data_IF_839897022962
#
_entry.id   IF_839897022962
#
_cell.length_a   1.000
_cell.length_b   1.000
_cell.length_c   1.000
_cell.angle_alpha   90.00
_cell.angle_beta   90.00
_cell.angle_gamma   90.00
#
_symmetry.space_group_name_H-M   'P 1'
#
loop_
_entity.id
_entity.type
_entity.pdbx_description
1 polymer ?
#
# COMPACT_ATOMS: atom_id res chain seq x y z
N UNK A 1 19.69 9.73 -23.11
CA UNK A 1 19.08 10.31 -23.08
C UNK A 1 19.19 11.22 -22.40
N UNK A 2 21.07 11.64 -22.44
CA UNK A 2 21.44 12.65 -22.00
C UNK A 2 22.30 13.67 -22.80
N UNK A 3 22.18 14.52 -22.76
CA UNK A 3 22.74 15.29 -23.73
C UNK A 3 22.85 16.33 -22.43
N UNK A 4 24.64 16.91 -23.14
CA UNK A 4 25.35 17.70 -22.04
C UNK A 4 25.37 17.55 -20.34
N UNK A 5 24.75 16.64 -20.14
CA UNK A 5 24.81 16.07 -18.83
C UNK A 5 23.11 16.20 -18.17
N UNK A 6 22.60 16.78 -19.25
CA UNK A 6 21.18 17.03 -18.58
C UNK A 6 20.36 15.49 -18.85
N UNK A 7 18.83 15.40 -18.17
CA UNK A 7 18.19 14.13 -18.66
C UNK A 7 17.14 15.02 -20.07
N UNK A 8 17.09 14.43 -21.09
CA UNK A 8 16.54 14.69 -22.03
C UNK A 8 14.94 14.21 -22.31
N UNK A 9 14.72 12.99 -21.46
CA UNK A 9 13.21 12.53 -21.11
C UNK A 9 13.88 11.17 -20.78
N UNK A 10 12.48 10.52 -21.12
CA UNK A 10 12.64 8.99 -19.96
C UNK A 10 12.27 7.77 -20.95
N UNK A 11 12.55 6.53 -20.87
CA UNK A 11 12.49 5.12 -20.96
C UNK A 11 10.91 4.29 -20.09
N UNK A 12 10.13 3.98 -20.92
CA UNK A 12 9.50 3.58 -19.70
C UNK A 12 8.99 2.43 -20.27
N UNK A 13 8.50 1.16 -19.35
CA UNK A 13 8.65 -0.40 -20.16
C UNK A 13 6.73 0.16 -20.20
N UNK A 14 6.47 -0.22 -21.02
CA UNK A 14 4.46 -0.81 -21.02
C UNK A 14 4.49 -1.97 -20.93
N UNK A 15 4.12 -2.35 -19.09
CA UNK A 15 3.59 -3.58 -19.02
C UNK A 15 2.29 -4.15 -19.33
N UNK A 16 1.60 -3.47 -20.38
CA UNK A 16 0.92 -4.58 -21.36
C UNK A 16 1.24 -5.21 -21.81
N UNK A 17 2.51 -4.73 -22.67
CA UNK A 17 2.94 -5.17 -24.25
C UNK A 17 4.40 -5.58 -23.73
N UNK A 18 4.70 -4.91 -22.94
CA UNK A 18 6.24 -5.19 -22.68
C UNK A 18 7.42 -4.47 -23.39
N UNK A 19 6.60 -3.32 -24.05
CA UNK A 19 8.01 -2.72 -25.43
C UNK A 19 8.03 -1.81 -24.39
N UNK A 20 9.02 -1.39 -24.80
CA UNK A 20 10.12 0.09 -24.54
C UNK A 20 9.66 1.48 -25.57
N UNK A 21 8.92 2.21 -24.92
CA UNK A 21 8.44 3.60 -25.22
C UNK A 21 9.73 4.58 -24.50
N UNK A 22 10.42 5.43 -25.75
CA UNK A 22 10.99 6.49 -25.41
C UNK A 22 10.26 7.78 -25.52
N UNK A 23 10.26 8.59 -24.30
CA UNK A 23 9.67 10.15 -24.38
C UNK A 23 10.87 10.93 -24.32
N UNK A 24 10.48 12.08 -25.68
CA UNK A 24 11.31 13.35 -25.42
C UNK A 24 11.12 14.48 -24.65
N UNK A 25 11.57 15.04 -23.53
CA UNK A 25 10.86 15.93 -22.65
C UNK A 25 11.44 17.45 -22.83
N UNK A 26 11.21 18.11 -22.65
CA UNK A 26 11.81 19.46 -22.75
C UNK A 26 12.30 19.71 -21.22
N UNK A 27 12.09 19.25 -20.68
CA UNK A 27 12.43 19.29 -18.95
C UNK A 27 11.99 17.63 -18.05
N UNK A 28 13.26 17.33 -17.70
CA UNK A 28 12.77 15.74 -16.89
C UNK A 28 13.58 16.38 -15.63
N UNK A 29 12.09 16.22 -14.74
CA UNK A 29 11.99 16.32 -13.34
C UNK A 29 12.06 15.28 -12.98
N UNK A 30 13.35 14.62 -12.33
CA UNK A 30 13.37 13.04 -11.64
C UNK A 30 12.34 13.50 -10.15
N UNK A 31 11.16 13.13 -10.21
CA UNK A 31 10.84 13.37 -8.77
C UNK A 31 11.80 12.53 -7.91
N UNK A 32 12.22 12.78 -7.01
CA UNK A 32 13.34 12.28 -5.78
C UNK A 32 13.00 12.99 -4.38
N UNK A 33 11.72 13.20 -4.17
CA UNK A 33 10.97 13.25 -2.72
C UNK A 33 10.16 11.86 -2.88
N UNK A 34 10.97 11.15 -1.31
CA UNK A 34 10.18 9.98 -0.88
C UNK A 34 9.60 9.01 -1.55
N UNK A 35 10.32 9.01 -2.73
CA UNK A 35 10.21 7.87 -3.73
C UNK A 35 10.29 6.19 -2.66
N UNK A 36 10.89 6.56 -1.97
CA UNK A 36 11.00 5.01 -1.06
C UNK A 36 9.67 4.71 -0.10
N UNK A 37 8.87 5.81 -0.46
CA UNK A 37 7.54 5.54 0.95
C UNK A 37 6.61 5.31 -0.05
N UNK A 38 6.02 3.66 -0.33
CA UNK A 38 5.20 2.61 -1.48
C UNK A 38 3.95 2.60 -0.15
N UNK A 39 3.00 2.85 -0.43
CA UNK A 39 1.98 2.89 0.65
C UNK A 39 1.50 1.12 -0.04
N UNK A 40 1.13 0.25 0.79
CA UNK A 40 0.45 -0.90 0.63
C UNK A 40 -0.98 -0.73 1.37
N UNK A 41 -2.35 -1.06 0.47
CA UNK A 41 -3.61 -0.97 1.47
C UNK A 41 -3.47 -2.43 1.59
N UNK A 42 -3.70 -2.72 3.00
CA UNK A 42 -4.11 -4.00 3.44
C UNK A 42 -4.83 -5.34 2.91
N UNK A 43 -5.86 -4.40 2.55
CA UNK A 43 -6.97 -5.28 1.78
C UNK A 43 -7.21 -5.30 0.41
N UNK A 44 -6.34 -6.08 -0.40
CA UNK A 44 -6.23 -6.26 -1.65
C UNK A 44 -6.69 -7.83 -1.73
N UNK A 45 -7.65 -8.08 -2.79
CA UNK A 45 -8.18 -9.52 -2.83
C UNK A 45 -6.82 -10.50 -3.38
N UNK A 46 -6.76 -11.21 -2.51
CA UNK A 46 -5.76 -12.26 -2.96
C UNK A 46 -6.08 -13.17 -4.38
N UNK A 47 -4.73 -13.23 -5.65
CA UNK A 47 -4.40 -13.18 -6.79
C UNK A 47 -4.50 -12.24 -7.65
N UNK A 48 -6.06 -11.51 -7.97
CA UNK A 48 -6.26 -10.27 -8.38
C UNK A 48 -6.51 -9.00 -8.37
N UNK A 49 -5.65 -8.50 -6.90
CA UNK A 49 -4.73 -7.55 -6.37
C UNK A 49 -6.29 -6.45 -6.34
N UNK A 50 -7.91 -6.84 -6.81
CA UNK A 50 -8.10 -5.94 -6.74
C UNK A 50 -9.04 -5.22 -4.87
N UNK A 51 -8.88 -3.72 -5.36
CA UNK A 51 -9.13 -3.09 -3.62
C UNK A 51 -10.46 -3.55 -2.98
N UNK A 52 -10.41 -4.01 -1.98
CA UNK A 52 -11.20 -4.20 -1.03
C UNK A 52 -11.21 -2.86 -0.13
N UNK A 53 -12.82 -1.89 -0.05
CA UNK A 53 -12.29 -0.62 0.66
C UNK A 53 -12.15 -0.83 2.28
N UNK A 54 -11.21 0.29 2.89
CA UNK A 54 -11.26 0.29 4.23
C UNK A 54 -12.54 0.38 5.03
N UNK A 55 -13.71 1.37 4.29
CA UNK A 55 -14.95 0.65 5.28
C UNK A 55 -15.01 0.13 5.33
N UNK A 56 -14.80 -1.11 4.72
CA UNK A 56 -15.16 -2.16 5.29
C UNK A 56 -14.89 -3.08 6.31
N UNK A 57 -13.43 -2.23 6.86
CA UNK A 57 -13.27 -3.00 8.62
C UNK A 57 -13.74 -1.39 9.17
N UNK A 58 -13.82 -0.41 9.08
CA UNK A 58 -15.20 0.65 9.14
C UNK A 58 -16.52 0.24 10.12
N UNK A 59 -17.17 -0.75 8.85
CA UNK A 59 -18.55 -1.10 9.44
C UNK A 59 -18.34 -2.15 9.99
N UNK A 60 -17.09 -2.67 10.81
CA UNK A 60 -16.84 -3.57 12.08
C UNK A 60 -16.16 -5.45 11.17
N UNK A 61 -15.77 -5.03 9.85
CA UNK A 61 -14.60 -6.14 9.10
C UNK A 61 -13.78 -7.24 10.02
N UNK A 62 -13.47 -7.73 10.25
CA UNK A 62 -12.68 -8.71 10.95
C UNK A 62 -11.25 -9.56 10.13
N UNK A 63 -9.91 -8.84 10.86
CA UNK A 63 -9.22 -9.85 9.99
C UNK A 63 -8.67 -11.21 10.69
N UNK A 64 -8.84 -12.57 10.39
CA UNK A 64 -8.40 -13.17 10.83
C UNK A 64 -7.43 -14.34 10.23
N UNK A 65 -6.41 -14.77 10.82
CA UNK A 65 -5.38 -15.38 10.87
C UNK A 65 -5.54 -17.24 10.78
N UNK A 66 -5.20 -18.33 10.05
CA UNK A 66 -5.45 -19.57 10.02
C UNK A 66 -6.21 -20.01 11.21
N UNK A 67 -5.56 -19.87 12.08
CA UNK A 67 -6.10 -20.28 13.58
C UNK A 67 -7.39 -20.10 14.24
N UNK A 68 -7.96 -18.67 12.88
CA UNK A 68 -9.42 -18.29 13.82
C UNK A 68 -9.13 -16.73 14.18
N UNK A 69 -8.13 -16.79 14.95
CA UNK A 69 -7.48 -15.73 15.78
C UNK A 69 -7.62 -14.25 15.51
N UNK A 70 -8.10 -13.12 15.86
CA UNK A 70 -8.38 -12.02 15.38
C UNK A 70 -7.19 -11.26 15.57
N UNK A 71 -5.89 -11.68 14.95
CA UNK A 71 -4.48 -11.21 15.51
C UNK A 71 -4.62 -9.97 15.71
N UNK A 72 -5.13 -8.77 15.28
CA UNK A 72 -4.90 -7.05 15.12
C UNK A 72 -5.18 -6.95 16.82
N UNK A 73 -6.14 -7.40 17.27
CA UNK A 73 -6.07 -7.37 19.02
C UNK A 73 -5.14 -7.56 19.98
N UNK A 74 -3.68 -8.01 19.04
CA UNK A 74 -2.12 -8.42 19.60
C UNK A 74 -1.54 -7.12 19.02
N UNK A 75 -1.33 -6.78 18.26
CA UNK A 75 -0.64 -5.88 17.36
C UNK A 75 -1.31 -3.92 17.65
N UNK A 76 -2.83 -4.40 17.98
CA UNK A 76 -3.17 -2.95 17.71
C UNK A 76 -4.28 -2.76 18.87
N UNK A 77 -3.84 -3.42 20.37
CA UNK A 77 -5.35 -3.38 21.38
C UNK A 77 -5.97 -2.37 21.36
N UNK A 78 -5.75 -1.27 21.18
CA UNK A 78 -6.92 0.45 20.98
C UNK A 78 -7.66 0.47 19.59
N UNK A 79 -7.21 0.24 18.10
CA UNK A 79 -7.47 0.44 17.10
C UNK A 79 -7.63 -0.58 16.82
N UNK A 80 -7.12 -1.58 16.85
CA UNK A 80 -7.72 -3.15 16.30
C UNK A 80 -7.51 -2.96 14.80
N UNK A 81 -8.52 -3.36 13.61
CA UNK A 81 -8.74 -3.56 12.16
C UNK A 81 -8.68 -2.04 11.74
N UNK A 82 -8.80 -0.85 12.56
CA UNK A 82 -8.87 0.64 12.23
C UNK A 82 -7.72 1.02 12.58
N UNK A 83 -6.14 0.45 13.25
CA UNK A 83 -4.91 0.73 13.17
C UNK A 83 -4.63 1.76 11.32
N UNK A 84 -3.70 2.30 11.57
CA UNK A 84 -3.08 2.83 10.36
C UNK A 84 -2.65 1.69 9.21
N UNK A 85 -2.51 1.91 7.89
CA UNK A 85 -2.94 0.84 6.62
C UNK A 85 -1.18 0.47 7.26
N UNK A 86 -0.12 1.25 7.23
CA UNK A 86 1.30 0.89 7.93
C UNK A 86 0.92 -0.09 8.47
N UNK A 87 0.84 0.36 10.07
CA UNK A 87 0.48 -1.07 10.75
C UNK A 87 -0.36 -2.22 10.62
N UNK A 88 -1.73 -2.22 9.82
CA UNK A 88 -2.17 -3.52 9.24
C UNK A 88 -1.66 -4.13 8.65
N UNK A 89 -1.01 -3.48 7.61
CA UNK A 89 -0.41 -4.34 6.41
C UNK A 89 0.69 -5.05 7.01
N UNK A 90 1.73 -4.46 7.95
CA UNK A 90 3.19 -5.25 8.48
C UNK A 90 2.29 -6.15 9.73
N UNK A 91 1.21 -6.22 10.46
CA UNK A 91 0.44 -7.14 11.28
C UNK A 91 0.54 -8.14 10.22
N UNK A 92 -0.67 -8.21 9.20
CA UNK A 92 -0.61 -9.06 8.27
C UNK A 92 0.79 -9.69 7.53
N UNK A 93 1.59 -9.24 7.74
CA UNK A 93 2.61 -10.09 6.72
C UNK A 93 3.93 -10.94 8.07
N UNK A 94 3.52 -9.98 9.30
CA UNK A 94 4.06 -10.67 10.46
C UNK A 94 3.27 -12.04 10.57
N UNK A 95 2.27 -11.98 10.53
CA UNK A 95 0.85 -13.31 10.44
C UNK A 95 1.56 -14.40 9.50
N UNK A 96 1.47 -13.97 8.41
CA UNK A 96 1.87 -14.88 7.06
C UNK A 96 3.34 -15.43 7.08
N UNK A 97 4.46 -15.02 7.80
CA UNK A 97 5.99 -15.12 7.95
C UNK A 97 5.83 -15.79 9.11
N UNK A 98 4.97 -15.72 10.38
CA UNK A 98 5.22 -16.64 11.19
C UNK A 98 4.08 -17.91 10.99
N UNK A 99 3.58 -18.83 10.02
CA UNK A 99 3.26 -19.36 9.08
C UNK A 99 1.88 -19.73 9.40
N UNK A 100 1.14 -18.37 9.85
CA UNK A 100 -0.56 -18.51 10.48
C UNK A 100 -1.46 -17.73 9.31
N UNK A 101 -0.54 -17.68 8.00
CA UNK A 101 -1.43 -17.43 6.57
C UNK A 101 -2.53 -18.39 6.16
N UNK A 102 -3.56 -18.30 5.33
CA UNK A 102 -4.68 -19.13 5.29
C UNK A 102 -4.35 -19.66 3.61
N UNK A 103 -5.04 -20.53 3.17
CA UNK A 103 -5.37 -21.43 2.10
C UNK A 103 -4.01 -22.38 2.35
N UNK A 104 -3.88 -22.59 0.72
CA UNK A 104 -2.63 -24.16 0.70
C UNK A 104 -1.57 -23.72 1.00
N UNK A 105 -0.91 -22.38 0.14
CA UNK A 105 0.48 -22.03 0.16
C UNK A 105 0.65 -21.00 1.67
N UNK A 106 -0.37 -20.85 2.70
CA UNK A 106 -0.52 -20.04 4.18
C UNK A 106 0.13 -18.91 3.71
N UNK A 107 -0.37 -17.86 2.22
CA UNK A 107 -0.10 -16.86 2.28
C UNK A 107 -0.99 -15.36 1.73
N UNK A 108 -1.97 -15.25 2.61
CA UNK A 108 -2.89 -14.92 2.69
C UNK A 108 -3.53 -14.66 4.34
N UNK A 109 -4.35 -13.67 4.31
CA UNK A 109 -5.21 -13.37 5.58
C UNK A 109 -6.91 -13.95 5.15
N UNK A 110 -7.75 -13.44 6.03
CA UNK A 110 -9.07 -13.37 5.51
C UNK A 110 -9.68 -12.62 6.35
N UNK A 111 -10.57 -11.84 5.42
CA UNK A 111 -11.30 -10.64 6.13
C UNK A 111 -12.74 -10.87 6.28
N UNK A 112 -13.46 -10.91 7.30
CA UNK A 112 -14.47 -11.71 7.56
C UNK A 112 -15.50 -10.32 7.82
N UNK A 113 -16.82 -10.22 7.09
CA UNK A 113 -17.76 -9.62 6.95
C UNK A 113 -19.15 -10.47 7.08
N UNK A 114 -18.93 -11.55 7.47
CA UNK A 114 -20.57 -12.55 7.67
C UNK A 114 -21.08 -12.15 8.65
N UNK A 115 -20.12 -11.94 9.77
CA UNK A 115 -21.19 -11.83 11.03
C UNK A 115 -21.86 -10.66 11.04
N UNK A 116 -21.75 -9.57 10.12
CA UNK A 116 -22.59 -8.16 9.96
C UNK A 116 -23.92 -8.16 9.32
N UNK A 117 -24.58 -8.14 9.48
CA UNK A 117 -26.42 -8.09 8.67
C UNK A 117 -26.03 -7.98 7.14
N UNK A 118 -26.94 -8.67 6.71
CA UNK A 118 -26.55 -8.50 5.16
C UNK A 118 -27.75 -7.32 4.58
N UNK A 119 -28.35 -6.67 5.29
CA UNK A 119 -29.13 -5.18 4.65
C UNK A 119 -27.57 -4.21 4.62
N UNK A 120 -27.47 -4.76 5.96
CA UNK A 120 -25.90 -3.45 5.90
C UNK A 120 -25.22 -3.51 4.62
N UNK A 121 -24.60 -4.91 4.72
CA UNK A 121 -23.75 -5.20 3.73
C UNK A 121 -24.28 -4.92 2.39
N UNK A 122 -25.45 -4.73 1.81
CA UNK A 122 -26.01 -4.43 1.15
C UNK A 122 -26.34 -2.85 0.61
N UNK A 123 -26.80 -2.21 1.86
CA UNK A 123 -27.25 -0.49 1.70
C UNK A 123 -24.96 0.49 1.60
N UNK A 124 -24.15 -0.64 2.70
CA UNK A 124 -23.25 0.32 2.71
C UNK A 124 -22.10 -0.10 1.88
N UNK A 125 -21.81 -1.48 1.85
CA UNK A 125 -20.74 -2.13 0.97
C UNK A 125 -21.65 -2.90 -0.45
N UNK A 126 -22.06 -2.48 -0.98
CA UNK A 126 -22.75 -2.93 -2.41
C UNK A 126 -21.71 -3.45 -3.13
N UNK A 127 -20.67 -2.32 -3.73
CA UNK A 127 -19.72 -2.98 -4.83
C UNK A 127 -18.78 -3.78 -4.18
N UNK A 128 -18.31 -3.99 -3.01
CA UNK A 128 -17.31 -4.73 -2.60
C UNK A 128 -18.16 -6.25 -2.37
N UNK A 129 -19.26 -6.33 -1.46
CA UNK A 129 -19.97 -7.53 -2.21
C UNK A 129 -19.55 -8.04 -3.49
N UNK A 130 -20.26 -7.41 -4.62
CA UNK A 130 -20.24 -7.74 -6.01
C UNK A 130 -18.05 -7.80 -6.61
N UNK A 131 -17.52 -6.90 -5.85
CA UNK A 131 -16.08 -7.28 -6.02
C UNK A 131 -15.46 -8.45 -5.80
N UNK A 132 -16.26 -9.19 -4.36
CA UNK A 132 -15.81 -10.36 -3.99
C UNK A 132 -16.01 -11.27 -4.81
N UNK A 133 -17.65 -11.28 -5.17
CA UNK A 133 -18.00 -12.54 -6.12
C UNK A 133 -17.51 -12.94 -7.33
N UNK A 134 -17.14 -11.89 -8.23
CA UNK A 134 -16.70 -11.66 -8.82
C UNK A 134 -15.35 -11.98 -9.13
N UNK A 135 -14.22 -11.91 -8.33
CA UNK A 135 -13.12 -11.72 -8.20
C UNK A 135 -12.45 -12.94 -7.47
N UNK A 136 -12.94 -13.08 -6.50
CA UNK A 136 -12.94 -14.37 -5.51
C UNK A 136 -13.68 -15.71 -5.03
N UNK A 137 -14.73 -14.96 -5.88
CA UNK A 137 -16.06 -16.41 -5.57
C UNK A 137 -16.44 -16.34 -4.38
N UNK A 138 -16.72 -15.52 -3.83
CA UNK A 138 -16.87 -15.46 -2.06
C UNK A 138 -18.36 -14.23 -2.39
N UNK A 139 -19.24 -15.14 -1.64
CA UNK A 139 -20.79 -14.67 -1.20
C UNK A 139 -19.93 -13.93 0.23
N UNK A 140 -19.74 -12.49 0.32
CA UNK A 140 -19.09 -12.01 1.80
C UNK A 140 -20.37 -12.16 3.15
N UNK A 141 -21.79 -12.70 2.97
CA UNK A 141 -22.50 -12.79 3.86
C UNK A 141 -22.24 -14.46 4.81
N UNK A 142 -21.82 -15.21 3.80
CA UNK A 142 -21.55 -16.46 4.39
C UNK A 142 -19.75 -17.08 4.56
N UNK A 143 -18.84 -16.51 3.93
CA UNK A 143 -17.46 -16.70 3.54
C UNK A 143 -16.90 -15.25 3.47
N UNK A 144 -15.24 -15.96 4.28
CA UNK A 144 -14.43 -14.11 4.42
C UNK A 144 -14.06 -14.40 2.85
N UNK A 145 -13.74 -13.09 3.01
CA UNK A 145 -12.55 -12.59 1.31
C UNK A 145 -11.03 -12.54 1.72
N UNK A 146 -10.17 -13.43 0.43
CA UNK A 146 -8.80 -13.76 0.56
C UNK A 146 -8.46 -12.49 0.61
N UNK A 147 -7.18 -12.13 1.37
CA UNK A 147 -6.79 -10.88 1.51
C UNK A 147 -5.43 -10.79 1.54
N UNK A 148 -4.37 -9.82 0.90
CA UNK A 148 -2.89 -9.36 1.27
C UNK A 148 -2.87 -8.09 1.19
N UNK A 149 -1.99 -7.96 1.61
CA UNK A 149 -1.17 -6.13 1.61
C UNK A 149 -0.91 -6.19 0.17
N UNK A 150 -1.46 -4.97 -0.94
CA UNK A 150 -1.01 -4.93 -1.83
C UNK A 150 -0.85 -3.48 -2.14
N UNK A 151 0.50 -2.94 -2.86
CA UNK A 151 0.67 -1.46 -3.38
C UNK A 151 -0.51 -0.85 -4.08
N UNK A 152 -0.80 0.27 -3.67
CA UNK A 152 -1.46 0.89 -3.70
C UNK A 152 -1.51 2.55 -3.86
N UNK A 153 -0.27 3.00 -3.12
CA UNK A 153 -0.14 4.44 -3.76
C UNK A 153 1.29 4.88 -3.40
N UNK A 154 1.65 6.00 -4.26
CA UNK A 154 3.40 6.42 -4.10
C UNK A 154 2.90 7.80 -3.72
N UNK A 155 3.56 7.61 -1.85
CA UNK A 155 3.52 9.21 -1.26
C UNK A 155 4.52 9.86 -1.75
N UNK A 156 5.60 9.95 -2.61
CA UNK A 156 6.83 9.97 -3.26
C UNK A 156 6.11 10.79 -4.18
N UNK A 157 6.70 11.61 -4.90
CA UNK A 157 6.98 12.67 -6.12
C UNK A 157 7.48 13.72 -6.07
N UNK A 158 6.99 14.37 -7.48
CA UNK A 158 7.86 15.91 -7.35
C UNK A 158 7.87 16.67 -6.26
N UNK A 159 9.10 17.02 -5.91
CA UNK A 159 8.70 17.81 -4.68
C UNK A 159 8.65 19.29 -4.53
N UNK A 160 7.92 19.68 -4.26
CA UNK A 160 6.84 21.41 -4.18
C UNK A 160 7.13 21.55 -3.41
N UNK A 161 7.45 23.72 -3.44
CA UNK A 161 6.90 23.99 -1.88
C UNK A 161 5.00 24.13 -1.51
N UNK A 162 4.93 24.91 -0.78
CA UNK A 162 2.82 24.68 -0.62
C UNK A 162 2.40 25.58 -1.72
N UNK A 163 3.06 26.39 -2.54
CA UNK A 163 2.08 26.93 -3.49
C UNK A 163 2.00 25.35 -5.09
N UNK A 164 3.22 24.55 -4.70
CA UNK A 164 2.78 23.84 -6.02
C UNK A 164 3.88 24.08 -7.01
N UNK A 165 5.12 25.19 -6.79
CA UNK A 165 5.98 25.08 -7.64
C UNK A 165 6.98 24.18 -7.28
N UNK A 166 7.86 23.41 -8.47
CA UNK A 166 8.80 22.48 -7.99
C UNK A 166 10.25 23.23 -7.74
N UNK A 167 10.66 22.76 -6.89
CA UNK A 167 11.47 23.24 -5.99
C UNK A 167 12.60 23.17 -6.80
N UNK A 168 13.71 24.80 -6.58
CA UNK A 168 15.04 24.91 -7.11
C UNK A 168 15.99 23.48 -7.22
N UNK A 169 16.73 23.49 -7.90
CA UNK A 169 17.56 22.66 -8.17
C UNK A 169 18.85 22.79 -6.48
N UNK A 170 18.59 21.69 -5.88
CA UNK A 170 19.38 21.68 -4.72
C UNK A 170 21.22 21.95 -5.44
N UNK A 171 21.47 22.71 -4.46
CA UNK A 171 22.85 23.22 -4.33
C UNK A 171 24.03 22.06 -4.50
N UNK A 172 25.04 22.25 -5.25
CA UNK A 172 25.38 20.73 -5.99
C UNK A 172 26.25 20.30 -4.74
N UNK A 173 26.54 20.53 -3.13
CA UNK A 173 26.95 19.98 -2.20
C UNK A 173 25.62 19.76 -1.28
N UNK A 174 24.14 19.83 -1.48
CA UNK A 174 23.26 19.41 -0.42
C UNK A 174 23.45 18.41 -0.04
N UNK A 175 23.83 17.09 -0.86
CA UNK A 175 23.82 15.68 -0.55
C UNK A 175 24.94 15.72 0.60
N UNK A 176 25.99 16.36 0.51
CA UNK A 176 27.03 16.18 1.62
C UNK A 176 26.60 16.82 2.84
N UNK A 177 26.24 17.87 2.92
CA UNK A 177 25.45 18.54 3.73
C UNK A 177 24.31 17.56 4.53
N UNK A 178 23.48 17.12 4.00
CA UNK A 178 22.23 16.07 3.97
C UNK A 178 23.29 15.31 5.53
N UNK A 179 23.82 14.19 4.40
CA UNK A 179 24.83 13.55 5.28
C UNK A 179 25.29 13.90 6.81
N UNK A 180 26.34 15.47 6.20
CA UNK A 180 26.82 15.51 7.68
C UNK A 180 25.81 16.45 8.62
N UNK A 181 24.58 16.55 8.22
CA UNK A 181 23.82 16.71 9.64
C UNK A 181 23.14 15.35 9.57
N UNK A 182 22.84 14.51 8.66
CA UNK A 182 22.49 12.99 9.59
C UNK A 182 23.66 12.64 10.68
N UNK A 183 24.61 12.51 10.35
CA UNK A 183 25.79 12.43 11.11
C UNK A 183 25.70 12.85 12.78
N UNK A 184 25.56 13.89 12.57
CA UNK A 184 25.52 15.22 13.54
C UNK A 184 24.34 14.64 14.34
N UNK A 185 23.46 14.31 13.75
CA UNK A 185 22.41 13.93 14.49
C UNK A 185 22.41 12.39 15.01
N UNK A 186 22.84 11.36 14.39
CA UNK A 186 23.36 10.35 14.80
C UNK A 186 24.49 10.46 15.96
N UNK A 187 25.79 11.34 16.56
CA UNK A 187 26.39 11.10 17.10
C UNK A 187 25.92 12.10 18.43
N UNK A 188 24.63 13.22 18.29
CA UNK A 188 24.00 14.12 19.15
C UNK A 188 23.52 13.08 20.12
N UNK A 189 23.84 12.97 21.23
CA UNK A 189 22.91 12.06 22.16
C UNK A 189 21.86 12.61 22.65
N UNK A 190 20.63 12.39 22.37
CA UNK A 190 19.56 12.87 22.98
C UNK A 190 19.23 11.77 23.66
#
# INVERSE_FOLDING_TARGET
>A
MVTRGTCQGEIVLNMEDGTLHRFQAASTILATGDLEFVQFHPTGIYGAGCLITEGSCGEGGILRNSEGERFMDRYAPTAKDLASRDVVSRSMTMEIREGRGVGPLKDHIYLHLNHLPPDLLKERLPGISETAAIFAGVDVTKEPIPVLPTVHYNMGGIPTNHHGEKQKPLEKDAGQKTIAWLDKLRNSNF
#
